data_IF_673313698820
#
_entry.id   IF_673313698820
#
_cell.length_a   1.000
_cell.length_b   1.000
_cell.length_c   1.000
_cell.angle_alpha   90.00
_cell.angle_beta   90.00
_cell.angle_gamma   90.00
#
_symmetry.space_group_name_H-M   'P 1'
#
loop_
_entity.id
_entity.type
_entity.pdbx_description
1 polymer ?
#
# COMPACT_ATOMS: atom_id res chain seq x y z
N UNK A 1 -40.06 -13.77 8.70
CA UNK A 1 -38.89 -14.14 8.98
C UNK A 1 -37.97 -12.94 8.33
N UNK A 2 -37.37 -11.90 9.11
CA UNK A 2 -36.37 -10.80 8.15
C UNK A 2 -35.37 -11.35 8.60
N UNK A 3 -34.77 -11.48 7.02
CA UNK A 3 -33.42 -11.67 6.62
C UNK A 3 -32.61 -10.65 6.80
N UNK A 4 -32.40 -10.47 8.19
CA UNK A 4 -31.57 -9.49 8.63
C UNK A 4 -30.29 -9.62 7.91
N UNK A 5 -30.40 -8.85 6.90
CA UNK A 5 -28.90 -8.74 6.01
C UNK A 5 -27.59 -8.38 7.29
N UNK A 6 -26.18 -9.19 7.43
CA UNK A 6 -25.30 -8.98 8.13
C UNK A 6 -24.52 -7.78 7.58
N UNK A 7 -24.71 -6.96 8.47
CA UNK A 7 -23.73 -5.53 7.48
C UNK A 7 -22.26 -6.60 7.69
N UNK A 8 -21.86 -6.70 5.97
CA UNK A 8 -20.65 -7.11 5.78
C UNK A 8 -19.35 -6.20 6.65
N UNK A 9 -18.80 -6.43 7.60
CA UNK A 9 -17.55 -6.07 8.22
C UNK A 9 -16.23 -6.26 7.31
N UNK A 10 -15.78 -4.96 7.35
CA UNK A 10 -13.67 -4.84 6.46
C UNK A 10 -13.09 -4.70 7.35
N UNK A 11 -11.78 -5.40 7.60
CA UNK A 11 -10.82 -5.33 8.19
C UNK A 11 -9.67 -4.49 7.36
N UNK A 12 -9.05 -3.76 7.55
CA UNK A 12 -8.01 -3.12 6.94
C UNK A 12 -7.00 -2.99 8.34
N UNK A 13 -5.76 -3.55 7.71
CA UNK A 13 -4.36 -3.74 8.62
C UNK A 13 -3.71 -3.08 7.54
N UNK A 14 -2.95 -1.70 7.49
CA UNK A 14 -1.60 -1.46 7.23
C UNK A 14 -0.10 -1.66 8.81
N UNK A 15 0.67 -2.35 7.79
CA UNK A 15 1.28 -2.44 9.01
C UNK A 15 3.03 -1.49 8.09
N UNK A 16 3.30 -0.56 8.83
CA UNK A 16 4.00 0.28 8.44
C UNK A 16 5.33 0.19 9.21
N UNK A 17 6.38 0.76 8.91
CA UNK A 17 7.97 1.03 9.69
C UNK A 17 7.60 2.14 11.09
N UNK A 18 7.02 2.47 10.96
CA UNK A 18 6.57 3.70 11.99
C UNK A 18 5.41 3.29 13.29
N UNK A 19 4.04 2.66 12.26
CA UNK A 19 2.86 1.96 12.82
C UNK A 19 2.49 1.15 12.14
N UNK A 20 1.70 0.06 13.19
CA UNK A 20 0.69 -0.20 12.63
C UNK A 20 -0.33 0.01 13.26
N UNK A 21 -1.55 0.28 12.04
CA UNK A 21 -2.59 0.98 12.20
C UNK A 21 -3.89 -0.57 11.86
N UNK A 22 -4.92 -0.24 12.20
CA UNK A 22 -6.22 -1.37 12.20
C UNK A 22 -7.06 -0.47 11.64
N UNK A 23 -8.00 -0.90 10.66
CA UNK A 23 -9.28 -0.06 10.73
C UNK A 23 -10.19 -0.80 10.17
N UNK A 24 -11.79 -1.17 11.55
CA UNK A 24 -12.71 -1.64 10.85
C UNK A 24 -13.83 -0.76 10.23
N UNK A 25 -14.42 -1.28 9.23
CA UNK A 25 -15.40 -0.66 8.71
C UNK A 25 -16.77 -1.86 8.59
N UNK A 26 -17.59 -1.27 8.29
CA UNK A 26 -19.01 -1.60 7.97
C UNK A 26 -19.73 -1.49 7.15
N UNK A 27 -20.25 -1.90 6.26
CA UNK A 27 -20.64 -1.59 5.02
C UNK A 27 -22.56 -1.55 4.95
N UNK A 28 -22.68 -0.49 5.48
CA UNK A 28 -24.24 -0.08 5.25
C UNK A 28 -24.93 0.64 4.34
N UNK A 29 -25.65 0.26 3.45
CA UNK A 29 -26.54 1.39 2.49
C UNK A 29 -25.48 1.47 1.30
N UNK A 30 -24.80 0.79 0.79
CA UNK A 30 -23.61 1.28 -0.28
C UNK A 30 -22.49 2.19 0.08
N UNK A 31 -22.63 2.46 1.36
CA UNK A 31 -21.29 2.92 1.84
C UNK A 31 -20.29 2.41 3.16
N UNK A 32 -19.06 3.12 3.08
CA UNK A 32 -18.57 2.07 3.90
C UNK A 32 -18.51 3.19 5.84
N UNK A 33 -18.78 2.57 6.40
CA UNK A 33 -18.62 3.44 7.86
C UNK A 33 -17.46 2.79 8.55
N UNK A 34 -16.64 3.60 8.85
CA UNK A 34 -15.51 3.59 10.13
C UNK A 34 -16.33 3.24 11.61
N UNK A 35 -16.05 2.12 12.17
CA UNK A 35 -16.31 1.65 13.19
C UNK A 35 -15.10 1.75 14.45
N UNK A 36 -14.60 1.33 13.52
CA UNK A 36 -13.51 1.32 14.97
C UNK A 36 -11.87 1.23 14.02
N UNK A 37 -10.48 1.85 15.00
CA UNK A 37 -9.52 2.31 14.79
C UNK A 37 -8.58 1.86 15.95
N UNK A 38 -7.59 1.11 15.19
CA UNK A 38 -6.70 0.95 16.66
C UNK A 38 -5.39 1.27 15.91
N UNK A 39 -4.41 1.61 16.86
CA UNK A 39 -3.10 2.47 16.16
C UNK A 39 -1.58 1.97 17.16
N UNK A 40 -0.70 1.28 16.71
CA UNK A 40 0.29 0.70 17.60
C UNK A 40 1.72 1.55 16.97
N UNK A 41 2.93 2.05 18.06
CA UNK A 41 4.29 1.67 17.20
C UNK A 41 4.45 0.87 16.61
N UNK A 42 5.10 0.88 15.54
CA UNK A 42 6.12 -0.04 14.51
C UNK A 42 7.58 -0.52 15.00
N UNK A 43 7.94 -1.43 15.66
CA UNK A 43 9.94 -1.78 15.72
C UNK A 43 10.30 -2.80 15.13
N UNK A 44 9.37 -3.58 14.55
CA UNK A 44 9.86 -5.08 13.82
C UNK A 44 10.05 -5.10 12.02
N UNK A 45 9.70 -3.63 11.53
CA UNK A 45 9.99 -3.01 10.25
C UNK A 45 11.37 -2.51 10.45
N UNK A 46 11.80 -2.64 8.97
CA UNK A 46 12.92 -1.73 8.23
C UNK A 46 12.58 -1.66 6.87
N UNK A 47 12.60 -0.35 6.40
CA UNK A 47 11.90 0.13 4.78
C UNK A 47 11.02 -0.89 4.06
N UNK A 48 9.84 -0.99 4.73
CA UNK A 48 8.74 -2.08 4.62
C UNK A 48 8.87 -3.75 4.77
N UNK A 49 9.92 -3.90 5.69
CA UNK A 49 10.46 -5.71 5.77
C UNK A 49 10.26 -5.70 7.05
N UNK A 50 9.82 -6.88 7.45
CA UNK A 50 9.81 -7.44 8.22
C UNK A 50 11.03 -8.42 8.83
N UNK A 51 11.65 -7.26 9.99
CA UNK A 51 13.13 -7.80 10.19
C UNK A 51 13.48 -8.48 12.06
N UNK A 52 11.82 -8.20 12.53
CA UNK A 52 11.91 -8.96 14.18
C UNK A 52 10.02 -8.84 13.96
N UNK A 53 9.95 -10.52 13.58
CA UNK A 53 8.78 -11.12 13.57
C UNK A 53 7.64 -10.69 15.18
N UNK A 54 8.22 -11.44 16.30
CA UNK A 54 7.91 -10.94 17.31
C UNK A 54 7.43 -9.25 17.93
N UNK A 55 8.14 -8.46 17.18
CA UNK A 55 8.13 -7.34 17.65
C UNK A 55 6.92 -7.00 16.65
N UNK A 56 7.13 -6.96 15.32
CA UNK A 56 5.17 -7.10 14.54
C UNK A 56 4.16 -7.68 14.95
N UNK A 57 4.52 -8.96 15.83
CA UNK A 57 3.41 -9.50 16.01
C UNK A 57 2.39 -8.87 16.62
N UNK A 58 3.60 -8.23 18.18
CA UNK A 58 2.85 -7.62 19.36
C UNK A 58 2.28 -6.20 19.24
N UNK A 59 2.99 -5.69 17.85
CA UNK A 59 2.26 -4.17 17.58
C UNK A 59 0.95 -4.38 16.69
N UNK A 60 1.12 -5.18 16.03
CA UNK A 60 -0.29 -5.73 15.16
C UNK A 60 -1.56 -6.23 16.20
N UNK A 61 -0.72 -7.48 17.10
CA UNK A 61 -1.97 -7.61 18.45
C UNK A 61 -2.57 -6.41 19.23
N UNK A 62 -1.54 -5.44 19.13
CA UNK A 62 -2.75 -4.24 20.06
C UNK A 62 -3.21 -3.62 19.51
N UNK A 63 -2.65 -3.50 17.89
CA UNK A 63 -3.50 -2.30 17.48
C UNK A 63 -4.56 -3.12 16.60
N UNK A 64 -5.06 -4.52 16.72
CA UNK A 64 -6.00 -4.96 16.28
C UNK A 64 -6.82 -4.86 17.77
N UNK A 65 -6.89 -5.22 19.07
CA UNK A 65 -7.09 -5.29 20.30
C UNK A 65 -7.68 -3.70 20.60
N UNK A 66 -7.09 -2.79 20.66
CA UNK A 66 -7.31 -1.49 20.18
C UNK A 66 -8.63 -1.11 19.02
N UNK A 67 -8.84 -1.43 18.25
CA UNK A 67 -9.84 -1.57 16.97
C UNK A 67 -10.97 -2.25 17.32
N UNK A 68 -10.96 -3.74 18.09
CA UNK A 68 -11.79 -4.47 18.68
C UNK A 68 -12.54 -3.81 19.63
N UNK A 69 -11.89 -3.00 20.50
CA UNK A 69 -12.37 -2.43 21.60
C UNK A 69 -13.43 -1.13 21.03
N UNK A 70 -12.91 -0.59 20.13
CA UNK A 70 -13.53 0.27 19.48
C UNK A 70 -15.07 -0.01 18.58
N UNK A 71 -15.03 -1.12 17.72
CA UNK A 71 -15.99 -1.42 16.98
C UNK A 71 -16.95 -2.27 18.07
N UNK A 72 -16.70 -3.33 18.68
CA UNK A 72 -17.42 -3.68 19.93
C UNK A 72 -17.47 -5.08 19.62
N UNK A 73 -16.41 -5.42 18.50
CA UNK A 73 -16.86 -6.67 17.57
C UNK A 73 -15.29 -7.56 17.74
N UNK A 74 -15.62 -8.51 17.49
CA UNK A 74 -14.26 -9.44 17.52
C UNK A 74 -13.68 -9.81 15.63
N UNK A 75 -12.61 -9.87 15.24
CA UNK A 75 -11.54 -9.83 14.43
C UNK A 75 -11.04 -11.33 14.08
N UNK A 76 -11.58 -11.92 12.66
CA UNK A 76 -11.11 -13.28 12.10
C UNK A 76 -9.98 -12.71 11.14
N UNK A 77 -10.88 -11.93 10.17
CA UNK A 77 -9.61 -12.10 9.13
C UNK A 77 -9.54 -10.57 8.56
N UNK A 78 -8.41 -10.36 7.75
CA UNK A 78 -7.97 -8.69 7.39
C UNK A 78 -7.50 -9.02 6.23
N UNK A 79 -7.48 -7.62 5.20
CA UNK A 79 -6.90 -7.43 4.17
C UNK A 79 -5.73 -6.45 4.61
N UNK A 80 -3.99 -7.15 4.18
CA UNK A 80 -2.97 -6.65 4.77
C UNK A 80 -2.53 -5.43 3.47
N UNK A 81 -2.34 -4.20 4.18
CA UNK A 81 -1.82 -3.54 2.90
C UNK A 81 0.23 -4.20 3.34
N UNK A 82 0.20 -4.00 1.74
CA UNK A 82 2.22 -4.28 1.98
C UNK A 82 2.96 -2.83 0.93
N UNK A 83 3.75 -2.72 1.31
CA UNK A 83 4.70 -1.64 1.17
C UNK A 83 6.49 -2.39 1.12
N UNK A 84 7.10 -1.48 0.35
CA UNK A 84 8.83 -1.85 0.74
C UNK A 84 9.92 -2.23 -0.51
N UNK A 85 11.14 -1.87 -0.51
CA UNK A 85 11.86 -1.92 -1.61
C UNK A 85 11.63 -3.46 -2.33
N UNK A 86 11.24 -4.06 -2.11
CA UNK A 86 11.23 -5.52 -2.58
C UNK A 86 10.03 -5.38 -3.54
N UNK A 87 9.10 -4.61 -3.67
CA UNK A 87 8.12 -4.19 -4.62
C UNK A 87 8.61 -3.82 -5.81
N UNK A 88 8.02 -4.42 -7.16
CA UNK A 88 8.30 -4.27 -8.45
C UNK A 88 6.72 -4.41 -9.33
N UNK A 89 7.17 -3.00 -10.26
CA UNK A 89 6.10 -2.88 -10.71
C UNK A 89 6.46 -2.97 -12.49
N UNK A 90 5.70 -3.82 -13.52
CA UNK A 90 6.38 -4.24 -14.28
C UNK A 90 4.91 -3.95 -15.67
N UNK A 91 5.21 -3.18 -16.73
CA UNK A 91 4.02 -3.68 -18.15
C UNK A 91 4.15 -4.70 -19.12
N UNK A 92 3.19 -5.20 -18.98
CA UNK A 92 3.02 -6.32 -20.00
C UNK A 92 1.72 -6.15 -21.10
N UNK A 93 1.87 -7.01 -21.88
CA UNK A 93 0.72 -7.06 -23.00
C UNK A 93 0.48 -8.95 -23.11
N UNK A 94 -0.65 -8.87 -23.30
CA UNK A 94 -1.27 -10.18 -24.07
C UNK A 94 -2.09 -9.36 -25.25
N UNK A 95 -2.28 -11.11 -26.11
CA UNK A 95 -2.64 -11.05 -27.27
C UNK A 95 -3.41 -12.11 -27.66
N UNK A 96 -4.37 -12.19 -27.87
CA UNK A 96 -5.45 -13.72 -28.60
C UNK A 96 -6.24 -13.31 -29.17
N UNK A 97 -6.56 -14.35 -30.33
CA UNK A 97 -7.76 -14.31 -31.32
C UNK A 97 -9.05 -14.03 -30.47
N UNK A 98 -10.08 -13.59 -31.38
CA UNK A 98 -11.58 -13.38 -30.46
C UNK A 98 -12.44 -14.53 -31.56
N UNK A 99 -12.59 -15.85 -31.03
CA UNK A 99 -13.32 -17.00 -31.77
C UNK A 99 -14.33 -16.43 -32.27
N UNK A 100 -15.12 -15.96 -31.87
CA UNK A 100 -16.51 -15.74 -32.37
C UNK A 100 -17.29 -14.57 -32.99
N UNK A 101 -16.04 -13.68 -33.44
CA UNK A 101 -16.23 -12.34 -33.69
C UNK A 101 -17.09 -11.59 -32.89
N UNK A 102 -17.16 -11.58 -31.79
CA UNK A 102 -17.44 -10.71 -30.77
C UNK A 102 -16.89 -10.78 -29.24
N UNK A 103 -16.38 -9.92 -28.72
CA UNK A 103 -15.59 -10.31 -27.47
C UNK A 103 -16.51 -10.71 -26.46
N UNK A 104 -16.04 -12.42 -25.52
CA UNK A 104 -16.81 -12.77 -24.30
C UNK A 104 -15.85 -12.55 -23.36
N UNK A 105 -16.50 -12.60 -22.30
CA UNK A 105 -15.56 -12.56 -21.04
C UNK A 105 -14.42 -13.89 -20.69
N UNK A 106 -14.77 -14.85 -21.94
CA UNK A 106 -13.54 -16.56 -22.04
C UNK A 106 -12.33 -15.47 -22.71
N UNK A 107 -12.40 -14.37 -23.17
CA UNK A 107 -11.02 -13.84 -24.61
C UNK A 107 -10.62 -13.14 -23.29
N UNK A 108 -11.51 -12.14 -22.40
CA UNK A 108 -10.50 -11.04 -21.60
C UNK A 108 -10.09 -11.73 -20.05
N UNK A 109 -10.60 -12.82 -19.97
CA UNK A 109 -9.96 -14.00 -19.30
C UNK A 109 -8.28 -14.52 -19.60
N UNK A 110 -8.62 -14.78 -21.22
CA UNK A 110 -7.27 -15.30 -21.77
C UNK A 110 -6.12 -14.63 -22.13
N UNK A 111 -6.78 -13.09 -22.53
CA UNK A 111 -5.47 -12.43 -22.70
C UNK A 111 -5.37 -11.64 -21.66
N UNK A 112 -5.73 -11.55 -20.51
CA UNK A 112 -4.75 -11.27 -19.28
C UNK A 112 -4.18 -12.37 -18.78
N UNK A 113 -4.47 -13.67 -19.01
CA UNK A 113 -3.83 -14.77 -18.47
C UNK A 113 -2.40 -14.98 -19.34
N UNK A 114 -2.41 -14.74 -20.91
CA UNK A 114 -1.18 -14.27 -21.65
C UNK A 114 0.00 -12.79 -21.41
N UNK A 115 -0.79 -12.04 -20.88
CA UNK A 115 -0.49 -11.04 -20.29
C UNK A 115 0.42 -11.18 -19.05
N UNK A 116 -0.02 -12.25 -18.19
CA UNK A 116 0.69 -12.52 -16.86
C UNK A 116 1.83 -13.60 -17.35
N UNK A 117 1.68 -14.06 -18.37
CA UNK A 117 2.63 -15.46 -18.94
C UNK A 117 4.01 -15.08 -19.02
N UNK A 118 4.61 -13.60 -18.38
CA UNK A 118 5.75 -13.40 -18.34
C UNK A 118 6.38 -14.23 -17.36
N UNK A 119 7.65 -14.29 -17.54
CA UNK A 119 8.68 -15.18 -16.56
C UNK A 119 9.14 -14.23 -15.34
N UNK A 120 8.13 -14.55 -14.46
CA UNK A 120 8.51 -13.94 -12.77
C UNK A 120 9.48 -14.38 -12.32
N UNK A 121 10.31 -13.59 -11.13
CA UNK A 121 12.10 -14.25 -10.77
C UNK A 121 11.14 -15.32 -9.86
N UNK A 122 11.74 -16.23 -9.44
CA UNK A 122 11.18 -17.93 -8.49
C UNK A 122 11.21 -17.20 -6.81
N UNK A 123 11.71 -16.53 -7.13
CA UNK A 123 12.11 -14.86 -5.30
C UNK A 123 10.65 -14.62 -5.22
N UNK A 124 10.00 -14.04 -6.57
CA UNK A 124 8.99 -12.82 -6.71
C UNK A 124 7.65 -13.83 -6.65
N UNK A 125 6.71 -13.41 -6.19
CA UNK A 125 5.09 -13.52 -6.20
C UNK A 125 4.31 -12.81 -7.07
N UNK A 126 3.46 -12.77 -8.04
CA UNK A 126 2.68 -11.75 -8.25
C UNK A 126 1.50 -11.39 -7.60
N UNK A 127 1.48 -9.91 -7.20
CA UNK A 127 0.56 -9.22 -6.12
C UNK A 127 -0.88 -8.90 -6.76
N UNK A 128 -0.51 -7.95 -7.69
CA UNK A 128 -1.39 -7.31 -8.47
C UNK A 128 -1.45 -7.53 -10.23
N UNK A 129 -2.37 -7.99 -10.66
CA UNK A 129 -2.73 -7.84 -12.39
C UNK A 129 -3.78 -6.61 -12.53
N UNK A 130 -3.42 -5.48 -13.06
CA UNK A 130 -3.81 -4.41 -13.16
C UNK A 130 -3.93 -3.86 -14.80
N UNK A 131 -5.33 -4.19 -15.20
CA UNK A 131 -5.99 -3.92 -16.52
C UNK A 131 -6.09 -2.36 -17.24
N UNK A 132 -4.97 -1.77 -17.70
CA UNK A 132 -5.32 -0.38 -18.01
C UNK A 132 -5.72 -0.51 -19.48
N UNK A 133 -5.17 -1.00 -20.35
CA UNK A 133 -6.19 -0.56 -21.72
C UNK A 133 -6.45 -2.01 -22.63
N UNK A 134 -7.54 -1.75 -23.31
CA UNK A 134 -7.42 -2.90 -24.44
C UNK A 134 -7.71 -2.62 -25.74
N UNK A 135 -7.15 -3.15 -26.71
CA UNK A 135 -6.93 -3.19 -28.05
C UNK A 135 -7.98 -4.12 -28.83
N UNK A 136 -8.76 -3.78 -29.52
CA UNK A 136 -9.60 -4.53 -30.67
C UNK A 136 -9.32 -3.46 -31.80
N UNK A 137 -8.50 -4.83 -33.01
CA UNK A 137 -8.05 -5.50 -33.92
C UNK A 137 -7.12 -3.96 -34.49
N UNK A 138 -7.08 -2.97 -34.16
CA UNK A 138 -6.01 -1.39 -34.58
C UNK A 138 -7.24 -0.19 -33.17
N UNK A 139 -7.96 -0.26 -32.89
CA UNK A 139 -8.76 0.41 -32.11
C UNK A 139 -8.24 0.18 -30.69
N UNK A 140 -7.18 1.31 -30.15
CA UNK A 140 -6.90 1.51 -28.65
C UNK A 140 -8.28 2.05 -27.89
N UNK A 141 -7.42 2.33 -26.53
CA UNK A 141 -8.64 3.36 -25.49
C UNK A 141 -9.74 2.45 -25.12
N UNK A 142 -9.73 0.98 -25.48
CA UNK A 142 -10.88 0.22 -24.56
C UNK A 142 -10.97 0.12 -23.21
N UNK A 143 -12.04 1.05 -22.70
CA UNK A 143 -11.94 0.33 -21.04
C UNK A 143 -12.66 -1.24 -20.80
N UNK A 144 -14.12 -1.05 -21.91
CA UNK A 144 -15.02 -1.92 -21.58
C UNK A 144 -15.11 -3.25 -22.87
N UNK A 145 -13.81 -4.28 -23.01
CA UNK A 145 -14.18 -4.74 -24.45
C UNK A 145 -15.22 -5.63 -24.83
N UNK A 146 -16.06 -5.97 -23.64
CA UNK A 146 -17.08 -6.92 -23.30
C UNK A 146 -17.98 -6.71 -24.74
N UNK A 147 -18.63 -7.56 -25.61
CA UNK A 147 -19.46 -7.42 -26.47
C UNK A 147 -19.11 -7.25 -27.68
N UNK A 148 -17.88 -6.25 -27.58
CA UNK A 148 -17.50 -5.72 -29.12
C UNK A 148 -17.19 -6.54 -30.01
N UNK A 149 -17.29 -5.98 -31.46
CA UNK A 149 -17.08 -7.24 -32.68
C UNK A 149 -15.23 -6.75 -33.01
N UNK A 150 -15.25 -7.53 -33.31
CA UNK A 150 -13.20 -7.58 -33.63
C UNK A 150 -12.41 -9.23 -34.07
N UNK A 151 -11.53 -9.25 -34.48
CA UNK A 151 -10.98 -10.74 -34.18
C UNK A 151 -9.89 -11.22 -33.54
N UNK A 152 -9.17 -9.81 -32.99
CA UNK A 152 -7.70 -9.59 -32.53
C UNK A 152 -8.11 -9.19 -30.74
N UNK A 153 -7.81 -9.75 -30.07
CA UNK A 153 -7.85 -9.00 -28.82
C UNK A 153 -6.35 -8.50 -28.09
N UNK A 154 -6.15 -7.67 -27.85
CA UNK A 154 -4.89 -7.56 -27.13
C UNK A 154 -5.29 -7.02 -25.54
N UNK A 155 -4.71 -6.81 -24.63
CA UNK A 155 -4.99 -6.17 -23.31
C UNK A 155 -3.32 -5.30 -22.89
N UNK A 156 -3.58 -4.40 -22.46
CA UNK A 156 -2.30 -3.73 -21.19
C UNK A 156 -2.60 -3.96 -19.96
N UNK A 157 -1.33 -4.53 -19.22
CA UNK A 157 -1.14 -4.63 -17.99
C UNK A 157 -0.48 -3.82 -17.23
N UNK A 158 -0.76 -3.39 -16.08
CA UNK A 158 -0.02 -3.11 -15.14
C UNK A 158 0.19 -4.40 -13.87
N UNK A 159 1.50 -5.14 -13.80
CA UNK A 159 1.76 -6.31 -13.05
C UNK A 159 2.62 -5.81 -11.51
N UNK A 160 1.68 -5.73 -10.62
CA UNK A 160 2.60 -5.91 -9.59
C UNK A 160 3.22 -6.93 -9.04
N UNK A 161 4.60 -7.30 -8.36
CA UNK A 161 4.69 -8.38 -7.60
C UNK A 161 5.71 -7.73 -6.63
N UNK A 162 5.93 -9.18 -5.79
CA UNK A 162 6.50 -8.88 -4.32
C UNK A 162 7.30 -10.26 -3.95
N UNK A 163 8.14 -9.69 -3.36
CA UNK A 163 9.04 -10.83 -2.92
C UNK A 163 8.55 -11.78 -1.92
N UNK A 164 8.29 -13.35 -2.16
CA UNK A 164 7.79 -13.78 -1.39
C UNK A 164 7.97 -14.48 -0.25
N UNK A 165 9.19 -14.41 -0.15
CA UNK A 165 9.55 -14.37 1.92
C UNK A 165 9.02 -13.32 2.03
N UNK A 166 9.23 -11.72 1.86
CA UNK A 166 8.69 -10.90 2.63
C UNK A 166 7.21 -10.51 2.90
N UNK A 167 6.46 -10.88 1.61
CA UNK A 167 4.70 -11.87 1.89
C UNK A 167 4.63 -12.66 2.87
N UNK A 168 5.76 -14.02 2.71
CA UNK A 168 5.56 -14.84 4.23
C UNK A 168 5.27 -14.48 5.54
N UNK A 169 6.54 -13.62 5.88
CA UNK A 169 6.69 -12.73 6.90
C UNK A 169 5.84 -12.35 7.30
N UNK A 170 5.44 -11.15 6.32
CA UNK A 170 3.88 -10.73 6.88
C UNK A 170 2.61 -11.55 7.28
N UNK A 171 2.41 -12.56 6.52
CA UNK A 171 1.85 -13.94 6.97
C UNK A 171 2.08 -14.35 8.11
N UNK A 172 3.19 -14.69 8.67
CA UNK A 172 3.20 -15.21 9.93
C UNK A 172 3.38 -14.54 10.92
N UNK A 173 3.05 -13.45 10.63
CA UNK A 173 2.61 -11.96 11.76
C UNK A 173 1.38 -12.11 11.90
N UNK A 174 0.95 -12.01 10.86
CA UNK A 174 -0.69 -11.79 10.98
C UNK A 174 -1.49 -13.28 11.89
N UNK A 175 -1.16 -14.10 11.55
CA UNK A 175 -1.39 -15.56 11.75
C UNK A 175 -1.19 -15.75 13.20
N UNK A 176 0.29 -15.44 13.94
CA UNK A 176 0.70 -15.34 14.77
C UNK A 176 -0.21 -14.49 15.73
N UNK A 177 -0.88 -13.27 15.08
CA UNK A 177 -2.22 -13.22 15.72
C UNK A 177 -3.08 -13.27 16.50
N UNK A 178 -3.71 -14.46 15.60
CA UNK A 178 -5.10 -14.88 15.47
C UNK A 178 -6.00 -14.64 14.60
N UNK A 179 -5.07 -14.08 13.54
CA UNK A 179 -6.10 -13.37 12.04
C UNK A 179 -5.56 -14.53 10.84
N UNK A 180 -6.69 -14.68 10.09
CA UNK A 180 -6.52 -15.15 8.66
C UNK A 180 -6.46 -14.14 7.79
N UNK A 181 -5.15 -13.98 6.76
CA UNK A 181 -5.00 -12.73 5.62
C UNK A 181 -5.77 -13.24 4.68
N UNK A 182 -7.51 -12.41 4.01
CA UNK A 182 -7.94 -12.64 3.16
C UNK A 182 -7.22 -11.93 1.93
N UNK A 183 -6.26 -11.49 1.58
CA UNK A 183 -5.63 -10.35 0.20
C UNK A 183 -4.82 -9.15 1.37
N UNK A 184 -4.02 -9.33 0.37
CA UNK A 184 -2.66 -8.47 0.44
C UNK A 184 -2.91 -7.62 -1.04
N UNK A 185 -2.45 -6.26 -0.06
CA UNK A 185 -3.23 -4.52 -1.08
C UNK A 185 -2.07 -4.04 -1.36
N UNK A 186 -1.54 -3.75 -2.38
CA UNK A 186 -0.49 -2.77 -2.70
C UNK A 186 -0.66 -1.30 -1.43
N UNK A 187 0.22 -0.87 -0.93
CA UNK A 187 -0.14 0.26 -0.62
C UNK A 187 -0.88 1.80 -1.13
N UNK A 188 0.10 1.30 -1.86
CA UNK A 188 -0.11 3.26 -3.15
C UNK A 188 -1.43 2.73 -3.98
N UNK A 189 -2.05 1.84 -3.99
CA UNK A 189 -3.18 1.22 -4.79
C UNK A 189 -4.60 1.81 -3.40
N UNK A 190 -4.23 0.93 -2.26
CA UNK A 190 -5.36 1.32 -1.39
C UNK A 190 -5.69 2.60 -1.03
N UNK A 191 -4.09 3.75 -0.79
CA UNK A 191 -4.04 5.11 -0.66
C UNK A 191 -4.31 5.90 -2.13
N UNK A 192 -4.68 5.75 -2.99
CA UNK A 192 -5.14 6.06 -4.19
C UNK A 192 -6.73 5.90 -4.56
N UNK A 193 -7.14 5.26 -4.02
CA UNK A 193 -8.60 4.97 -3.36
C UNK A 193 -9.32 6.35 -2.30
N UNK A 194 -8.71 6.19 -1.47
CA UNK A 194 -8.95 7.39 -0.53
C UNK A 194 -8.69 8.65 -0.68
N UNK A 195 -8.16 9.17 -1.46
CA UNK A 195 -7.24 10.61 -1.59
C UNK A 195 -6.92 11.46 -2.70
N UNK A 196 -7.25 10.20 -4.04
CA UNK A 196 -7.65 10.31 -5.94
C UNK A 196 -8.88 10.92 -6.17
N UNK A 197 -9.66 11.52 -6.75
CA UNK A 197 -11.26 11.55 -7.81
C UNK A 197 -10.45 11.13 -8.51
N UNK A 198 -11.63 10.95 -9.56
CA UNK A 198 -11.93 9.66 -10.35
C UNK A 198 -11.07 10.95 -11.93
N UNK A 199 -11.52 12.08 -11.94
CA UNK A 199 -10.92 13.13 -12.38
C UNK A 199 -9.31 13.11 -12.35
N UNK A 200 -8.87 12.86 -11.09
CA UNK A 200 -7.18 13.66 -11.37
C UNK A 200 -6.97 11.75 -11.80
N UNK A 201 -7.18 10.97 -11.44
CA UNK A 201 -7.26 9.59 -12.41
C UNK A 201 -6.76 9.59 -13.72
N UNK A 202 -8.06 10.38 -14.51
CA UNK A 202 -8.08 10.01 -16.04
C UNK A 202 -7.35 11.20 -16.15
N UNK A 203 -7.35 12.80 -15.42
CA UNK A 203 -6.04 13.50 -16.04
C UNK A 203 -4.93 13.39 -16.11
N UNK A 204 -4.56 12.07 -15.58
CA UNK A 204 -3.19 11.59 -15.17
C UNK A 204 -2.52 12.22 -13.77
N UNK A 205 -2.28 11.61 -12.79
CA UNK A 205 -1.43 11.60 -11.42
C UNK A 205 -0.45 11.23 -11.17
N UNK A 206 0.42 11.58 -10.38
CA UNK A 206 1.38 10.77 -9.63
C UNK A 206 0.99 11.07 -8.39
N UNK A 207 0.99 10.31 -7.57
CA UNK A 207 0.46 10.11 -5.90
C UNK A 207 1.84 9.25 -5.39
N UNK A 208 2.45 10.36 -4.59
CA UNK A 208 3.24 9.99 -3.52
C UNK A 208 3.06 9.37 -2.08
N UNK A 209 3.19 8.47 -1.56
CA UNK A 209 3.31 7.76 -0.17
C UNK A 209 4.50 8.49 0.75
N UNK A 210 4.17 9.39 1.78
CA UNK A 210 5.78 9.28 2.54
C UNK A 210 5.93 8.70 3.59
N UNK A 211 6.11 7.86 4.19
CA UNK A 211 5.94 6.99 5.27
C UNK A 211 7.21 7.50 5.89
N UNK A 212 7.77 6.50 7.36
CA UNK A 212 9.15 6.42 7.87
C UNK A 212 9.82 5.73 7.08
N UNK A 213 9.85 4.84 6.73
CA UNK A 213 10.86 3.89 6.39
C UNK A 213 11.00 3.67 4.82
N UNK A 214 9.76 4.37 4.00
CA UNK A 214 9.88 4.01 2.45
C UNK A 214 8.92 5.39 2.06
N UNK A 215 9.19 5.29 0.94
CA UNK A 215 8.47 6.87 -0.08
C UNK A 215 7.42 5.71 -1.51
N UNK A 216 6.62 5.34 -1.25
CA UNK A 216 5.66 4.75 -2.13
C UNK A 216 5.18 5.81 -3.80
N UNK A 217 5.39 4.92 -4.83
CA UNK A 217 4.99 6.27 -5.94
C UNK A 217 4.06 5.65 -6.68
N UNK A 218 2.97 5.43 -6.96
CA UNK A 218 2.17 5.69 -8.13
C UNK A 218 1.46 6.21 -9.16
N UNK A 219 1.91 6.43 -10.56
CA UNK A 219 1.45 7.32 -11.47
C UNK A 219 0.23 6.33 -12.10
N UNK A 220 -0.92 7.13 -12.52
CA UNK A 220 -1.89 7.34 -12.95
C UNK A 220 -2.03 7.61 -14.39
N UNK A 221 -2.67 7.62 -15.32
CA UNK A 221 -2.86 7.68 -16.42
C UNK A 221 -4.20 7.08 -17.16
N UNK A 222 -5.28 8.12 -17.74
CA UNK A 222 -6.06 7.14 -18.02
C UNK A 222 -7.00 7.18 -17.30
N UNK A 223 -6.63 7.20 -15.82
CA UNK A 223 -7.65 6.27 -15.21
C UNK A 223 -7.19 5.07 -14.53
N UNK A 224 -6.10 4.78 -14.91
CA UNK A 224 -5.35 3.16 -14.90
C UNK A 224 -4.31 3.38 -14.58
N UNK A 225 -3.50 2.80 -13.49
CA UNK A 225 -1.72 2.72 -12.85
C UNK A 225 -1.09 2.42 -14.30
N UNK A 226 -0.10 2.86 -14.17
CA UNK A 226 0.74 2.64 -15.46
C UNK A 226 2.23 2.65 -14.53
N UNK A 227 2.91 2.74 -13.38
CA UNK A 227 3.98 2.92 -12.93
C UNK A 227 3.42 3.22 -11.60
N UNK A 228 4.69 1.57 -10.93
CA UNK A 228 4.48 1.81 -9.48
C UNK A 228 6.21 1.91 -9.04
N UNK A 229 6.48 2.70 -8.43
CA UNK A 229 7.78 2.19 -7.37
C UNK A 229 8.03 2.62 -5.77
N UNK A 230 8.87 1.94 -5.23
CA UNK A 230 9.39 2.19 -3.56
C UNK A 230 10.75 3.12 -3.51
N UNK A 231 10.76 4.16 -3.37
CA UNK A 231 11.89 4.17 -2.54
C UNK A 231 12.16 4.09 -1.10
N UNK A 232 13.46 3.23 -0.86
CA UNK A 232 13.57 2.99 0.54
C UNK A 232 13.90 4.25 1.65
N UNK A 233 13.67 5.60 1.40
CA UNK A 233 14.14 7.02 1.86
C UNK A 233 12.82 7.52 2.19
N UNK A 234 13.25 7.92 3.85
CA UNK A 234 11.96 8.49 4.20
C UNK A 234 11.42 8.87 5.43
N UNK A 235 10.76 9.58 6.08
CA UNK A 235 11.06 9.87 7.12
C UNK A 235 11.85 10.07 8.57
N UNK A 236 11.95 8.87 8.33
CA UNK A 236 13.23 8.38 9.08
C UNK A 236 14.59 8.71 9.23
N UNK A 237 14.88 8.48 7.74
CA UNK A 237 16.11 8.84 7.22
C UNK A 237 16.49 10.49 7.82
N UNK A 238 15.65 11.53 7.34
CA UNK A 238 15.25 12.87 8.02
C UNK A 238 15.66 13.10 9.56
N UNK A 239 15.09 12.04 10.24
CA UNK A 239 15.51 12.11 11.36
C UNK A 239 16.38 11.65 12.46
N UNK A 240 16.86 10.59 11.42
CA UNK A 240 18.89 10.28 11.35
C UNK A 240 19.66 10.94 11.37
N UNK A 241 19.27 12.23 10.53
CA UNK A 241 20.19 13.22 9.78
C UNK A 241 19.95 14.05 10.87
N UNK A 242 19.15 14.20 11.05
CA UNK A 242 18.87 15.71 12.14
C UNK A 242 19.16 14.60 13.89
N UNK A 243 19.51 13.37 14.27
CA UNK A 243 19.96 13.03 15.32
C UNK A 243 21.59 13.33 14.97
N UNK A 244 22.13 12.62 14.13
CA UNK A 244 23.46 13.27 13.64
C UNK A 244 23.96 14.10 13.70
N UNK A 245 23.64 15.07 13.00
CA UNK A 245 24.12 16.64 12.74
C UNK A 245 23.75 17.43 14.36
N UNK A 246 22.69 17.10 15.24
CA UNK A 246 22.56 17.72 16.32
C UNK A 246 23.26 17.70 17.29
N UNK A 247 23.06 15.97 17.26
CA UNK A 247 23.85 14.82 18.09
C UNK A 247 23.03 14.83 19.52
N UNK A 248 21.73 14.69 18.84
CA UNK A 248 20.42 14.50 19.98
C UNK A 248 19.93 12.89 19.47
N UNK A 249 19.59 12.16 20.62
CA UNK A 249 19.20 11.12 20.81
C UNK A 249 17.91 11.39 19.46
N UNK A 250 17.59 9.56 18.63
CA UNK A 250 16.34 9.75 17.52
C UNK A 250 14.82 10.04 17.99
N UNK A 251 14.49 10.02 19.46
CA UNK A 251 13.33 10.63 19.75
C UNK A 251 13.12 12.02 20.19
N UNK A 252 14.39 13.27 20.19
CA UNK A 252 14.35 14.22 20.38
C UNK A 252 14.56 14.80 18.85
N UNK A 253 15.14 14.03 18.13
CA UNK A 253 15.00 14.46 16.79
C UNK A 253 13.91 14.66 16.20
N UNK A 254 12.91 13.52 16.10
CA UNK A 254 11.54 12.75 15.73
C UNK A 254 10.94 14.42 16.03
N UNK A 255 10.69 14.55 17.59
CA UNK A 255 10.31 15.60 18.29
C UNK A 255 10.90 17.30 17.40
N UNK A 256 11.92 17.72 17.12
CA UNK A 256 12.54 18.59 16.52
C UNK A 256 11.84 18.39 14.78
N UNK A 257 12.15 17.52 14.12
CA UNK A 257 11.88 17.20 12.95
C UNK A 257 9.54 17.95 12.40
N UNK A 258 9.57 17.06 13.40
CA UNK A 258 7.82 17.36 13.21
C UNK A 258 7.49 18.74 14.15
N UNK A 259 7.85 19.37 14.99
CA UNK A 259 7.58 20.82 15.64
C UNK A 259 8.27 21.78 14.30
N UNK A 260 9.69 21.65 14.23
CA UNK A 260 10.37 22.79 13.56
C UNK A 260 10.54 22.63 12.09
N UNK A 261 10.40 20.99 11.40
CA UNK A 261 10.84 20.94 10.13
C UNK A 261 9.64 21.64 8.83
N UNK A 262 10.58 22.22 8.38
CA UNK A 262 9.78 22.59 6.94
C UNK A 262 10.72 22.15 5.35
N UNK A 263 10.15 22.11 4.71
CA UNK A 263 10.64 21.38 3.07
C UNK A 263 10.73 22.99 2.40
N UNK A 264 10.43 24.09 2.53
CA UNK A 264 10.77 25.11 1.95
C UNK A 264 11.46 26.38 2.59
N UNK A 265 12.60 26.32 2.36
CA UNK A 265 13.43 27.28 3.14
C UNK A 265 13.18 28.82 3.84
N UNK A 266 12.69 28.85 2.64
CA UNK A 266 11.80 30.69 2.23
C UNK A 266 10.70 30.47 3.45
N UNK A 267 10.02 29.51 4.13
CA UNK A 267 9.14 30.25 5.11
C UNK A 267 9.65 29.37 6.54
N UNK A 268 10.64 29.39 6.57
CA UNK A 268 11.46 29.43 7.89
C UNK A 268 11.87 30.71 8.36
N UNK A 269 12.08 31.15 9.67
CA UNK A 269 12.18 32.22 9.83
C UNK A 269 13.58 32.31 10.39
N UNK A 270 14.36 33.18 9.69
CA UNK A 270 15.77 33.00 10.23
C UNK A 270 16.43 33.30 11.61
N UNK A 271 15.32 33.86 12.66
CA UNK A 271 15.64 34.21 13.88
C UNK A 271 14.99 33.10 14.90
N UNK A 272 14.45 32.16 14.62
CA UNK A 272 13.78 31.17 15.47
C UNK A 272 15.11 30.28 15.52
N UNK A 273 14.84 30.09 17.04
CA UNK A 273 15.79 29.72 17.92
C UNK A 273 15.17 28.09 18.43
N UNK A 274 15.82 27.67 18.95
CA UNK A 274 15.34 25.72 19.19
C UNK A 274 16.06 25.32 20.28
N UNK A 275 15.46 24.62 21.39
CA UNK A 275 16.27 24.08 21.82
C UNK A 275 16.22 22.81 21.55
N UNK A 276 17.76 22.09 22.10
CA UNK A 276 17.97 21.02 21.41
C UNK A 276 19.06 20.47 22.27
N UNK A 277 18.13 19.15 23.33
CA UNK A 277 18.63 18.60 23.71
C UNK A 277 19.63 17.86 23.66
N UNK A 278 20.87 18.24 24.35
CA UNK A 278 22.08 17.19 23.72
C UNK A 278 22.03 16.07 24.49
N UNK A 279 22.77 14.58 23.71
CA UNK A 279 23.45 13.93 24.70
C UNK A 279 24.54 14.59 26.14
N UNK A 280 24.23 14.01 27.23
CA UNK A 280 24.69 14.04 28.40
C UNK A 280 26.46 13.77 28.34
N UNK A 281 27.34 14.88 28.13
CA UNK A 281 28.49 14.42 28.34
C UNK A 281 28.51 13.07 29.48
N UNK A 282 28.98 12.01 29.51
CA UNK A 282 29.75 11.19 30.23
C UNK A 282 30.40 12.30 30.77
N UNK A 283 30.69 12.54 32.37
CA UNK A 283 31.46 12.87 33.19
C UNK A 283 32.99 12.21 32.75
N UNK A 284 33.83 12.56 32.52
CA UNK A 284 35.10 12.33 32.15
C UNK A 284 35.56 11.66 33.93
N UNK A 285 35.91 10.04 33.47
CA UNK A 285 36.45 9.80 35.02
C UNK A 285 37.76 9.44 34.91
#
# INVERSE_FOLDING_TARGET
MSNVSRNEMLVGVDIGTSKVVAIVAEARGGQLEIIGLGTHSSKGLKNGVVVDIDSTTTAIKKSIEEAESMAGCHIGSCYVGISGSHIRGLNSEGVVPIRDGEVKFTDVDRVIETAQAMAIPADQRLLHVLPRDYIIDKQDGIKEPLGMAGSRLEAKVHLVTCSENSSQNIHKCISASGLDVEAFVLEQLASSYSVLTEDERNLGVCLIDIGGGTTDIAVFVDGSICFTDVIPIAGDHVTNDIAQALRTPPTQAETIKQRYGCAVSSMTRPEEIMMVPGMVARPEI
#
